data_IF_833643637683
#
_entry.id   IF_833643637683
#
_cell.length_a   1.000
_cell.length_b   1.000
_cell.length_c   1.000
_cell.angle_alpha   90.00
_cell.angle_beta   90.00
_cell.angle_gamma   90.00
#
_symmetry.space_group_name_H-M   'P 1'
#
loop_
_entity.id
_entity.type
_entity.pdbx_description
1 polymer ?
#
# COMPACT_ATOMS: atom_id res chain seq x y z
N UNK A 1 -10.52 -7.28 3.06
CA UNK A 1 -9.80 -6.18 2.60
C UNK A 1 -9.92 -6.43 1.29
N UNK A 2 -10.17 -5.39 0.27
CA UNK A 2 -10.19 -4.86 -0.63
C UNK A 2 -9.68 -3.96 -1.38
N UNK A 3 -8.38 -3.76 -2.02
CA UNK A 3 -7.53 -2.54 -2.45
C UNK A 3 -8.08 -2.64 -3.59
N UNK A 4 -9.45 -1.33 -4.42
CA UNK A 4 -9.36 -0.74 -5.85
C UNK A 4 -8.49 -0.07 -6.28
N UNK A 5 -8.46 -0.08 -7.39
CA UNK A 5 -7.63 1.32 -8.10
C UNK A 5 -8.77 1.85 -9.10
N UNK A 6 -9.00 2.79 -9.17
CA UNK A 6 -9.72 3.83 -10.34
C UNK A 6 -9.02 4.81 -10.72
N UNK A 7 -8.39 4.65 -12.37
CA UNK A 7 -8.38 5.33 -13.18
C UNK A 7 -9.23 6.55 -13.49
N UNK A 8 -9.25 7.80 -13.37
CA UNK A 8 -9.55 9.03 -13.47
C UNK A 8 -9.25 9.76 -14.52
N UNK A 9 -8.50 9.34 -14.77
CA UNK A 9 -7.48 10.45 -15.97
C UNK A 9 -7.70 9.61 -17.40
N UNK A 10 -7.77 10.71 -18.48
CA UNK A 10 -8.43 10.37 -20.35
C UNK A 10 -7.17 9.11 -20.71
N UNK A 11 -6.16 8.87 -19.84
CA UNK A 11 -5.07 7.79 -19.85
C UNK A 11 -4.92 6.38 -19.80
N UNK A 12 -4.60 5.40 -20.33
CA UNK A 12 -4.37 3.93 -19.83
C UNK A 12 -2.93 3.92 -18.76
N UNK A 13 -3.72 4.07 -17.34
CA UNK A 13 -2.14 3.67 -16.56
C UNK A 13 -1.97 2.34 -16.06
N UNK A 14 -0.20 2.07 -15.71
CA UNK A 14 -0.61 0.75 -15.89
C UNK A 14 0.19 0.65 -14.21
N UNK A 15 -0.18 -0.26 -13.42
CA UNK A 15 0.08 0.24 -11.89
C UNK A 15 0.44 -1.06 -11.48
N UNK A 16 1.55 -1.06 -10.68
CA UNK A 16 1.77 -1.79 -9.15
C UNK A 16 1.69 -1.64 -7.90
N UNK A 17 1.69 -2.58 -7.35
CA UNK A 17 0.60 -2.67 -5.88
C UNK A 17 1.72 -3.47 -5.12
N UNK A 18 2.17 -2.82 -3.85
CA UNK A 18 2.68 -4.15 -2.74
C UNK A 18 1.50 -3.98 -1.76
N UNK A 19 1.63 -5.22 -1.01
CA UNK A 19 0.73 -5.89 -0.32
C UNK A 19 1.43 -6.98 0.63
N UNK A 20 0.84 -6.71 2.17
CA UNK A 20 1.12 -7.50 3.02
C UNK A 20 0.82 -9.10 2.63
N UNK A 21 2.12 -9.80 2.96
CA UNK A 21 1.80 -11.05 2.33
C UNK A 21 3.02 -11.79 3.60
N UNK A 22 2.60 -12.75 4.47
CA UNK A 22 3.26 -13.28 5.53
C UNK A 22 4.14 -14.70 5.16
N UNK A 23 3.65 -14.99 3.47
CA UNK A 23 4.80 -16.10 3.05
C UNK A 23 6.21 -15.06 2.65
N UNK A 24 6.26 -14.15 2.57
CA UNK A 24 7.20 -13.57 2.59
C UNK A 24 8.04 -13.13 3.61
N UNK A 25 9.43 -13.30 3.34
CA UNK A 25 10.71 -13.09 4.09
C UNK A 25 12.07 -12.60 3.79
N UNK A 26 12.83 -11.88 4.62
CA UNK A 26 12.40 -11.34 5.76
C UNK A 26 11.18 -10.16 5.72
N UNK A 27 11.22 -9.69 4.66
CA UNK A 27 9.99 -8.69 4.50
C UNK A 27 8.63 -9.17 4.31
N UNK A 28 7.94 -8.85 5.28
CA UNK A 28 6.39 -9.66 5.04
C UNK A 28 5.39 -9.09 4.14
N UNK A 29 6.03 -8.50 3.09
CA UNK A 29 5.45 -7.95 1.81
C UNK A 29 5.89 -8.09 0.35
N UNK A 30 4.63 -8.48 -0.73
CA UNK A 30 4.93 -8.73 -1.66
C UNK A 30 4.45 -7.45 -2.65
N UNK A 31 5.41 -7.58 -3.78
CA UNK A 31 4.70 -6.58 -5.28
C UNK A 31 4.59 -7.39 -6.34
N UNK A 32 3.33 -6.67 -6.92
CA UNK A 32 3.20 -7.17 -8.23
C UNK A 32 2.74 -5.90 -8.84
N UNK A 33 2.90 -6.58 -10.59
CA UNK A 33 2.47 -5.39 -11.35
C UNK A 33 2.57 -6.17 -12.96
N UNK A 34 2.40 -5.39 -13.89
CA UNK A 34 2.03 -4.37 -14.03
C UNK A 34 0.29 -4.22 -14.70
N UNK A 35 -0.67 -4.19 -13.97
CA UNK A 35 -1.81 -4.02 -14.04
C UNK A 35 -2.33 -2.71 -14.56
N UNK A 36 -2.39 -2.84 -16.21
CA UNK A 36 -3.72 -2.05 -16.92
C UNK A 36 -4.82 -1.32 -16.51
N UNK A 37 -5.23 -0.66 -16.56
CA UNK A 37 -6.21 -0.07 -16.21
C UNK A 37 -6.94 1.40 -17.09
N UNK A 38 -7.84 0.70 -18.03
CA UNK A 38 -8.67 2.08 -18.80
C UNK A 38 -9.06 3.40 -18.53
N UNK A 39 -9.07 4.19 -19.00
CA UNK A 39 -9.70 5.28 -19.13
C UNK A 39 -11.06 4.95 -18.22
N UNK A 40 -11.23 5.57 -16.78
CA UNK A 40 -12.91 5.94 -16.22
C UNK A 40 -12.52 4.48 -15.68
N UNK A 41 -12.08 3.34 -15.93
CA UNK A 41 -12.33 2.10 -15.19
C UNK A 41 -11.35 2.00 -13.67
N UNK A 42 -12.10 0.92 -13.03
CA UNK A 42 -12.09 0.81 -11.55
C UNK A 42 -11.15 -0.67 -11.45
N UNK A 43 -10.15 -1.30 -11.28
CA UNK A 43 -10.00 -2.67 -11.04
C UNK A 43 -9.69 -3.05 -9.65
N UNK A 44 -10.20 -4.09 -9.27
CA UNK A 44 -9.25 -5.10 -8.11
C UNK A 44 -8.42 -5.41 -8.12
N UNK A 45 -7.17 -4.70 -7.56
CA UNK A 45 -5.76 -5.13 -7.29
C UNK A 45 -6.09 -6.26 -6.26
N UNK A 46 -5.79 -6.27 -5.11
CA UNK A 46 -5.69 -6.85 -3.67
C UNK A 46 -7.10 -7.42 -2.87
N UNK A 47 -7.10 -8.48 -2.91
CA UNK A 47 -8.10 -8.95 -2.09
C UNK A 47 -7.63 -10.26 -1.37
N UNK A 48 -8.13 -9.38 -0.12
CA UNK A 48 -7.11 -10.37 1.54
C UNK A 48 -7.38 -9.74 2.35
N UNK A 49 -7.08 -10.47 3.56
CA UNK A 49 -6.84 -9.87 5.26
C UNK A 49 -5.51 -9.17 5.06
N UNK A 50 -5.40 -7.83 4.84
CA UNK A 50 -4.01 -7.30 4.71
C UNK A 50 -4.43 -6.79 6.31
N UNK A 51 -3.57 -7.60 6.70
CA UNK A 51 -3.39 -7.20 8.17
C UNK A 51 -2.51 -6.29 8.94
N UNK A 52 -2.40 -5.57 8.20
CA UNK A 52 -1.16 -4.22 8.31
C UNK A 52 -1.48 -3.21 7.30
N UNK A 53 -2.96 -3.26 7.07
CA UNK A 53 -3.80 -1.79 6.70
C UNK A 53 -3.20 -0.83 5.64
N UNK A 54 -1.78 -1.00 5.64
CA UNK A 54 -0.91 -0.48 4.42
C UNK A 54 -0.52 -1.10 3.53
N UNK A 55 -0.50 -0.64 1.96
CA UNK A 55 -0.76 -0.71 0.77
C UNK A 55 0.45 -0.20 -0.09
N UNK A 56 1.40 -0.48 -0.74
CA UNK A 56 2.30 0.88 -1.41
C UNK A 56 1.73 0.60 -2.84
N UNK A 57 2.02 1.75 -3.96
CA UNK A 57 1.33 1.64 -4.79
C UNK A 57 2.46 2.34 -5.94
N UNK A 58 2.49 2.17 -6.85
CA UNK A 58 3.23 2.91 -7.99
C UNK A 58 2.33 3.10 -9.45
N UNK A 59 1.81 3.91 -9.49
CA UNK A 59 1.38 4.24 -10.85
C UNK A 59 2.55 4.71 -12.17
N UNK A 60 1.96 4.68 -13.25
CA UNK A 60 2.70 5.71 -14.61
C UNK A 60 1.77 5.70 -15.56
N UNK A 61 1.93 6.50 -16.60
CA UNK A 61 1.10 6.27 -17.97
C UNK A 61 2.58 6.50 -18.97
N UNK A 62 1.95 6.54 -20.41
CA UNK A 62 2.64 6.82 -21.44
C UNK A 62 2.57 8.34 -21.47
N UNK A 63 2.19 9.02 -21.01
CA UNK A 63 2.03 10.73 -21.62
C UNK A 63 3.01 11.68 -20.44
N UNK A 64 3.63 10.71 -19.59
CA UNK A 64 4.30 11.61 -18.16
C UNK A 64 3.59 11.61 -17.12
N UNK A 65 2.79 11.26 -16.70
CA UNK A 65 1.81 11.28 -15.31
C UNK A 65 2.67 10.57 -14.39
N UNK A 66 3.26 10.08 -13.33
CA UNK A 66 3.49 9.33 -12.44
C UNK A 66 3.13 9.53 -11.31
N UNK A 67 2.31 8.38 -10.15
CA UNK A 67 2.47 8.52 -9.12
C UNK A 67 3.07 7.59 -8.30
N UNK A 68 4.25 8.05 -7.84
CA UNK A 68 5.49 7.39 -7.01
C UNK A 68 5.34 8.52 -5.55
N UNK A 69 6.26 7.38 -4.52
CA UNK A 69 6.42 7.96 -3.64
C UNK A 69 8.00 7.89 -3.15
N UNK A 70 8.60 7.32 -1.70
CA UNK A 70 9.51 7.72 -1.07
C UNK A 70 10.14 6.28 -1.13
N UNK A 71 9.70 4.78 -1.53
CA UNK A 71 9.80 3.67 -1.24
C UNK A 71 10.53 2.67 -2.92
N UNK A 72 11.60 3.12 -3.25
CA UNK A 72 12.58 2.93 -4.46
C UNK A 72 12.42 1.02 -4.07
N UNK A 73 11.96 0.27 -5.31
CA UNK A 73 12.15 -0.86 -5.88
C UNK A 73 13.05 -1.08 -6.56
N UNK A 74 13.81 -2.37 -7.47
CA UNK A 74 13.92 -2.33 -8.69
C UNK A 74 12.20 -3.51 -9.15
N UNK A 75 11.72 -3.81 -10.30
CA UNK A 75 11.02 -4.32 -10.69
C UNK A 75 10.65 -4.50 -12.33
N UNK A 76 10.50 -5.77 -12.62
CA UNK A 76 10.83 -6.36 -14.74
C UNK A 76 9.61 -5.13 -14.62
N UNK A 77 9.67 -5.02 -15.91
CA UNK A 77 8.79 -3.97 -16.96
C UNK A 77 7.73 -4.66 -17.46
N UNK A 78 7.66 -5.87 -17.45
CA UNK A 78 6.74 -7.33 -17.58
C UNK A 78 5.67 -7.54 -16.70
N UNK A 79 4.61 -8.16 -17.06
CA UNK A 79 3.86 -8.49 -15.54
C UNK A 79 4.75 -9.30 -14.51
N UNK A 80 4.70 -8.99 -13.27
CA UNK A 80 5.69 -9.50 -12.14
C UNK A 80 4.69 -10.16 -10.79
N UNK A 81 5.02 -11.08 -10.01
CA UNK A 81 4.40 -10.93 -9.08
C UNK A 81 5.75 -11.73 -7.75
N UNK A 82 6.47 -10.78 -7.12
CA UNK A 82 7.67 -11.04 -6.06
C UNK A 82 7.75 -10.94 -4.83
N UNK A 83 8.61 -11.32 -4.15
CA UNK A 83 8.35 -10.76 -2.71
C UNK A 83 9.35 -9.42 -2.60
N UNK A 84 8.86 -8.64 -1.52
CA UNK A 84 9.80 -7.49 -1.71
C UNK A 84 11.23 -7.01 -1.52
N UNK A 85 11.59 -8.27 -0.94
CA UNK A 85 12.99 -8.64 -1.08
C UNK A 85 13.67 -8.72 -2.02
N UNK A 86 13.13 -9.73 -3.07
CA UNK A 86 13.36 -9.75 -4.35
C UNK A 86 13.70 -8.85 -5.34
N UNK A 87 14.90 -8.17 -6.02
CA UNK A 87 15.22 -7.48 -6.86
C UNK A 87 15.08 -8.06 -8.36
N UNK A 88 15.05 -7.00 -8.98
CA UNK A 88 15.14 -7.49 -10.43
C UNK A 88 16.58 -6.85 -10.60
N UNK A 89 17.45 -7.43 -11.52
CA UNK A 89 18.69 -7.06 -12.23
C UNK A 89 18.68 -7.36 -13.82
N UNK A 90 19.47 -6.52 -14.03
CA UNK A 90 19.72 -6.45 -15.73
C UNK A 90 18.77 -5.70 -16.72
N UNK A 91 18.65 -6.02 -17.68
CA UNK A 91 17.74 -5.45 -19.04
C UNK A 91 16.56 -5.79 -18.43
N UNK A 92 15.74 -4.76 -18.75
CA UNK A 92 14.14 -4.71 -18.68
C UNK A 92 13.71 -4.83 -16.87
N UNK A 93 14.48 -4.79 -16.26
CA UNK A 93 14.44 -4.33 -14.87
C UNK A 93 14.30 -2.25 -14.89
N UNK A 94 13.38 -2.02 -13.97
CA UNK A 94 13.31 -0.46 -13.64
C UNK A 94 13.36 -0.30 -12.23
N UNK A 95 14.47 0.75 -11.60
CA UNK A 95 14.01 1.09 -10.37
C UNK A 95 12.37 1.91 -10.19
N UNK A 96 11.56 1.85 -9.50
CA UNK A 96 10.67 2.54 -8.97
C UNK A 96 10.19 3.03 -7.78
N UNK A 97 9.77 4.20 -7.51
CA UNK A 97 9.60 4.62 -5.77
C UNK A 97 8.06 4.45 -5.61
N UNK A 98 7.58 3.45 -4.71
CA UNK A 98 6.45 3.33 -4.13
C UNK A 98 5.60 4.48 -3.35
N UNK A 99 5.20 4.66 -3.30
CA UNK A 99 3.98 5.41 -2.00
C UNK A 99 3.08 4.09 -1.51
N UNK A 100 3.62 4.90 0.05
CA UNK A 100 2.61 4.19 1.18
C UNK A 100 1.07 4.89 1.38
N UNK A 101 0.18 4.14 1.56
CA UNK A 101 -0.91 4.11 1.69
C UNK A 101 -1.28 3.52 2.70
N UNK A 102 -2.12 4.42 3.94
CA UNK A 102 -3.00 3.54 4.94
C UNK A 102 -4.10 3.90 4.83
N UNK A 103 -4.94 2.70 4.62
CA UNK A 103 -6.17 2.17 4.16
C UNK A 103 -7.07 2.14 5.51
N UNK A 104 -6.52 2.24 7.08
CA UNK A 104 -6.88 1.86 8.12
C UNK A 104 -7.89 0.53 8.03
N UNK A 105 -8.98 1.15 8.64
CA UNK A 105 -10.20 -0.07 9.17
C UNK A 105 -11.18 -0.03 7.89
N UNK A 106 -10.80 0.33 6.61
CA UNK A 106 -11.89 0.29 5.91
C UNK A 106 -11.86 -0.83 4.71
N UNK A 107 -12.77 -1.84 4.62
CA UNK A 107 -12.84 -2.94 4.19
C UNK A 107 -13.13 -3.12 2.46
N UNK A 108 -12.96 -2.17 2.39
CA UNK A 108 -13.14 -1.53 0.58
C UNK A 108 -12.79 -0.18 0.46
N UNK A 109 -11.30 -0.08 0.22
CA UNK A 109 -10.58 1.21 -0.40
C UNK A 109 -10.39 1.55 -1.43
N UNK A 110 -10.38 2.22 -2.23
CA UNK A 110 -10.64 2.90 -3.79
C UNK A 110 -9.66 3.92 -3.68
N UNK A 111 -8.57 3.76 -4.42
CA UNK A 111 -7.24 4.91 -4.60
C UNK A 111 -8.04 5.42 -5.81
N UNK A 112 -8.27 6.69 -6.07
CA UNK A 112 -8.51 7.05 -7.37
C UNK A 112 -6.88 8.14 -7.54
N UNK A 113 -6.93 7.60 -9.52
CA UNK A 113 -5.38 8.25 -10.11
C UNK A 113 -6.30 9.10 -10.83
N UNK A 114 -5.48 10.30 -10.49
CA UNK A 114 -5.95 12.08 -11.14
C UNK A 114 -4.68 12.64 -11.87
N UNK A 115 -5.11 13.33 -12.87
CA UNK A 115 -3.69 13.50 -13.66
C UNK A 115 -2.83 14.73 -12.92
N UNK A 116 -1.67 14.87 -12.58
CA UNK A 116 -0.89 15.48 -12.02
C UNK A 116 -1.21 17.07 -12.26
N UNK A 117 -2.36 17.09 -12.51
CA UNK A 117 -2.57 18.90 -12.00
C UNK A 117 -2.01 19.27 -10.91
N UNK A 118 -0.82 19.41 -10.53
CA UNK A 118 -0.67 19.52 -9.34
C UNK A 118 -1.04 18.46 -8.41
N UNK A 119 0.28 17.09 -8.44
CA UNK A 119 -0.19 16.13 -6.82
C UNK A 119 -0.34 16.64 -6.03
N UNK A 120 -1.57 17.31 -5.36
CA UNK A 120 -1.86 17.32 -3.79
C UNK A 120 -1.06 16.17 -3.40
N UNK A 121 -0.03 15.66 -2.74
CA UNK A 121 0.34 14.46 -2.20
C UNK A 121 -0.84 13.99 -1.13
N UNK A 122 -1.14 13.05 -0.95
CA UNK A 122 -2.52 12.50 -1.09
C UNK A 122 -2.09 12.41 0.77
N UNK A 123 -2.27 13.74 1.53
CA UNK A 123 -2.16 14.40 2.74
C UNK A 123 -3.54 13.58 3.34
N UNK A 124 -3.19 12.43 4.33
CA UNK A 124 -3.97 11.61 4.90
C UNK A 124 -4.58 12.75 5.67
N UNK A 125 -6.14 12.87 5.42
CA UNK A 125 -7.35 13.62 5.54
C UNK A 125 -7.38 12.88 7.45
N UNK A 126 -6.41 12.93 8.58
CA UNK A 126 -6.64 13.25 9.15
C UNK A 126 -7.96 13.34 10.10
N UNK A 127 -9.12 12.29 10.32
CA UNK A 127 -10.19 12.55 10.56
C UNK A 127 -9.89 13.34 11.85
N UNK A 128 -10.75 14.64 12.50
CA UNK A 128 -10.75 14.88 13.73
C UNK A 128 -11.01 14.73 14.63
N UNK A 129 -9.88 14.37 15.74
CA UNK A 129 -9.86 13.59 16.80
C UNK A 129 -11.01 14.62 17.48
N UNK A 130 -12.31 14.41 17.56
CA UNK A 130 -13.38 15.13 18.13
C UNK A 130 -13.01 14.41 19.53
N UNK A 131 -13.05 15.62 20.79
CA UNK A 131 -12.87 15.69 21.87
C UNK A 131 -12.90 14.92 23.10
N UNK A 132 -12.04 14.74 23.48
CA UNK A 132 -11.41 13.76 25.31
C UNK A 132 -12.76 14.05 25.51
N UNK A 133 -14.12 13.26 26.18
CA UNK A 133 -14.33 13.13 26.80
C UNK A 133 -14.35 11.93 28.02
N UNK A 134 -13.83 12.70 29.38
CA UNK A 134 -13.78 11.61 30.46
C UNK A 134 -14.42 11.14 30.90
N UNK A 135 -14.69 9.87 30.56
CA UNK A 135 -15.85 8.85 31.30
C UNK A 135 -14.77 7.78 32.03
N UNK A 136 -15.07 8.37 33.72
CA UNK A 136 -14.48 7.72 34.63
C UNK A 136 -15.81 6.63 34.70
N UNK A 137 -14.79 5.17 34.87
CA UNK A 137 -16.07 4.30 34.96
C UNK A 137 -15.15 3.20 36.37
N UNK A 138 -15.47 2.64 36.72
CA UNK A 138 -14.57 1.75 38.24
C UNK A 138 -14.10 0.90 38.21
N UNK A 139 -13.15 0.57 39.24
CA UNK A 139 -12.57 -0.53 39.38
C UNK A 139 -13.35 -1.77 39.25
N UNK A 140 -12.76 -2.61 37.89
CA UNK A 140 -13.31 -3.56 38.57
C UNK A 140 -12.29 -4.77 37.79
N UNK A 141 -11.67 -5.15 38.98
CA UNK A 141 -10.53 -6.74 38.83
C UNK A 141 -10.66 -7.67 37.98
N UNK A 142 -10.04 -8.07 36.45
CA UNK A 142 -10.03 -8.73 36.14
C UNK A 142 -8.64 -9.45 35.98
N UNK A 143 -8.69 -10.52 36.56
CA UNK A 143 -7.71 -12.13 37.08
C UNK A 143 -7.15 -11.82 35.49
N UNK A 144 -5.16 -11.93 35.43
CA UNK A 144 -4.66 -12.13 33.86
C UNK A 144 -4.97 -14.08 34.19
N UNK A 145 -5.59 -14.60 33.52
CA UNK A 145 -5.08 -15.78 32.87
C UNK A 145 -4.28 -15.65 31.84
N UNK A 146 -2.74 -16.43 32.01
CA UNK A 146 -2.06 -16.16 30.75
C UNK A 146 -2.24 -17.20 29.21
N UNK A 147 -2.95 -16.55 28.72
CA UNK A 147 -3.24 -16.53 27.40
C UNK A 147 -1.89 -17.13 26.83
N UNK A 148 -1.42 -18.21 26.10
CA UNK A 148 -0.55 -18.24 25.11
C UNK A 148 -0.40 -17.68 23.89
N UNK A 149 -0.01 -16.23 23.54
CA UNK A 149 0.02 -15.26 22.81
C UNK A 149 1.31 -15.98 21.69
N UNK A 150 0.61 -17.14 20.21
CA UNK A 150 1.49 -17.57 19.26
C UNK A 150 2.00 -16.27 18.78
N UNK A 151 3.14 -16.31 18.20
CA UNK A 151 4.40 -14.79 17.50
C UNK A 151 3.55 -15.03 16.36
N UNK A 152 2.92 -14.03 16.33
CA UNK A 152 2.32 -13.30 15.17
C UNK A 152 4.15 -12.82 14.48
N UNK A 153 4.09 -13.50 13.88
CA UNK A 153 5.43 -13.26 13.07
C UNK A 153 5.57 -11.46 13.00
N UNK A 154 6.97 -11.33 13.43
CA UNK A 154 7.52 -9.50 12.79
C UNK A 154 7.00 -9.06 11.99
N UNK A 155 5.78 -8.17 11.72
CA UNK A 155 5.61 -7.49 10.40
C UNK A 155 6.78 -6.50 10.06
N UNK A 156 7.69 -6.87 9.10
CA UNK A 156 8.70 -5.97 8.71
C UNK A 156 8.15 -5.42 7.29
N UNK A 157 8.40 -4.04 7.19
CA UNK A 157 7.91 -2.95 6.54
C UNK A 157 9.12 -3.05 5.41
N UNK A 158 8.71 -2.30 4.10
CA UNK A 158 9.65 -2.09 3.52
C UNK A 158 10.51 -0.78 3.88
N UNK A 159 12.36 -0.51 3.17
CA UNK A 159 12.94 0.49 3.43
C UNK A 159 12.06 1.83 2.97
N UNK A 160 11.92 2.82 3.43
CA UNK A 160 11.58 4.26 2.81
C UNK A 160 13.24 4.90 2.41
N UNK A 161 13.28 5.50 1.67
CA UNK A 161 14.67 6.23 1.66
C UNK A 161 14.28 7.38 1.85
N UNK A 162 14.57 7.61 3.10
CA UNK A 162 14.49 9.06 4.12
C UNK A 162 15.62 9.90 3.20
N UNK A 163 14.72 11.40 3.13
CA UNK A 163 15.45 12.35 2.23
C UNK A 163 16.39 12.91 3.61
N UNK A 164 17.55 12.77 3.36
CA UNK A 164 18.71 13.39 3.88
C UNK A 164 18.47 14.55 4.08
#
# INVERSE_FOLDING_TARGET
>A
MSFYVRNSTPNPVWVAVGYYDPDCSPITYSKAGWYRISPGRRRLLVTGSSVNQTYYYYAYDLFGNTWSGDFPTDVPSTAFNMCWIESCQGTGCRLIEFDEINVGNFQNYTLTLVEAAGAVKSRNMKAPKKGARKFRLGKSSLRRIPGKLGKLGKVRKPRNRKRK
#
